data_IF_322418064866
#
_entry.id   IF_322418064866
#
_cell.length_a   1.000
_cell.length_b   1.000
_cell.length_c   1.000
_cell.angle_alpha   90.00
_cell.angle_beta   90.00
_cell.angle_gamma   90.00
#
_symmetry.space_group_name_H-M   'P 1'
#
loop_
_entity.id
_entity.type
_entity.pdbx_description
1 polymer ?
#
# COMPACT_ATOMS: atom_id res chain seq x y z
N UNK A 1 -18.41 2.28 57.86
CA UNK A 1 -19.01 1.10 56.95
C UNK A 1 -19.49 1.60 56.37
N UNK A 2 -19.08 1.51 54.61
CA UNK A 2 -19.36 1.76 53.06
C UNK A 2 -20.14 0.37 53.27
N UNK A 3 -21.29 0.60 52.34
CA UNK A 3 -22.02 -0.41 51.90
C UNK A 3 -21.76 -0.79 50.87
N UNK A 4 -21.10 -2.30 50.64
CA UNK A 4 -21.26 -3.18 49.85
C UNK A 4 -20.77 -3.36 48.55
N UNK A 5 -20.02 -3.48 47.84
CA UNK A 5 -20.14 -3.70 46.50
C UNK A 5 -20.31 -4.53 45.64
N UNK A 6 -21.59 -5.22 45.87
CA UNK A 6 -21.41 -6.67 45.80
C UNK A 6 -22.87 -6.45 44.38
N UNK A 7 -23.04 -4.99 43.98
CA UNK A 7 -23.89 -5.25 43.04
C UNK A 7 -23.00 -4.56 41.55
N UNK A 8 -22.36 -3.57 41.77
CA UNK A 8 -21.48 -3.11 40.61
C UNK A 8 -20.51 -4.41 39.67
N UNK A 9 -19.71 -4.71 40.58
CA UNK A 9 -18.79 -5.66 39.75
C UNK A 9 -19.76 -7.10 38.91
N UNK A 10 -20.45 -7.84 39.78
CA UNK A 10 -21.58 -8.53 38.54
C UNK A 10 -21.56 -7.67 37.30
N UNK A 11 -22.26 -6.47 37.21
CA UNK A 11 -23.04 -6.23 36.20
C UNK A 11 -21.95 -5.62 34.75
N UNK A 12 -20.42 -5.65 35.83
CA UNK A 12 -19.33 -5.14 34.88
C UNK A 12 -18.97 -6.58 34.37
N UNK A 13 -18.96 -7.85 34.97
CA UNK A 13 -19.01 -8.62 34.28
C UNK A 13 -19.68 -9.05 33.39
N UNK A 14 -21.13 -9.09 33.75
CA UNK A 14 -22.02 -9.62 32.08
C UNK A 14 -21.87 -8.76 31.47
N UNK A 15 -21.66 -6.96 31.55
CA UNK A 15 -21.59 -6.60 30.66
C UNK A 15 -19.90 -6.77 29.47
N UNK A 16 -19.16 -7.38 29.93
CA UNK A 16 -17.78 -7.87 29.60
C UNK A 16 -18.30 -9.04 28.79
N UNK A 17 -18.84 -9.81 29.16
CA UNK A 17 -19.35 -11.27 29.08
C UNK A 17 -19.98 -11.29 27.72
N UNK A 18 -21.22 -10.39 28.05
CA UNK A 18 -21.82 -10.07 26.42
C UNK A 18 -21.14 -9.18 25.67
N UNK A 19 -20.42 -8.40 25.86
CA UNK A 19 -19.44 -7.97 24.98
C UNK A 19 -18.22 -8.73 23.92
N UNK A 20 -18.06 -9.47 25.06
CA UNK A 20 -17.09 -10.65 24.41
C UNK A 20 -17.84 -11.51 23.67
N UNK A 21 -19.11 -12.30 24.00
CA UNK A 21 -20.05 -12.88 22.78
C UNK A 21 -20.14 -12.20 21.40
N UNK A 22 -20.66 -11.12 21.98
CA UNK A 22 -20.69 -10.23 20.77
C UNK A 22 -19.38 -10.21 19.62
N UNK A 23 -18.41 -10.22 20.27
CA UNK A 23 -17.30 -9.67 19.62
C UNK A 23 -16.75 -11.77 18.86
N UNK A 24 -17.47 -12.19 19.57
CA UNK A 24 -17.08 -13.34 18.60
C UNK A 24 -17.77 -14.18 17.68
N UNK A 25 -19.18 -13.55 18.20
CA UNK A 25 -20.12 -14.00 17.25
C UNK A 25 -20.06 -12.82 15.83
N UNK A 26 -19.45 -11.40 15.59
CA UNK A 26 -19.11 -11.08 14.71
C UNK A 26 -18.13 -11.31 13.63
N UNK A 27 -17.00 -12.15 15.18
CA UNK A 27 -15.69 -12.56 14.16
C UNK A 27 -16.14 -13.80 13.00
N UNK A 28 -17.12 -14.54 13.63
CA UNK A 28 -17.47 -15.74 13.04
C UNK A 28 -18.14 -14.99 11.69
N UNK A 29 -19.33 -14.11 11.87
CA UNK A 29 -20.09 -13.57 11.03
C UNK A 29 -18.79 -13.50 9.55
N UNK A 30 -18.10 -12.99 9.82
CA UNK A 30 -16.75 -12.45 9.02
C UNK A 30 -15.83 -13.21 8.40
N UNK A 31 -15.76 -14.82 9.03
CA UNK A 31 -14.94 -15.73 8.78
C UNK A 31 -14.59 -15.78 7.42
N UNK A 32 -16.39 -15.80 6.44
CA UNK A 32 -16.24 -15.95 4.90
C UNK A 32 -15.81 -14.84 4.36
N UNK A 33 -15.89 -14.10 4.42
CA UNK A 33 -15.41 -12.18 4.07
C UNK A 33 -13.64 -12.21 4.31
N UNK A 34 -13.33 -12.61 5.65
CA UNK A 34 -11.95 -12.96 5.61
C UNK A 34 -11.20 -14.20 4.65
N UNK A 35 -11.95 -15.24 4.87
CA UNK A 35 -11.16 -16.33 3.81
C UNK A 35 -11.26 -16.01 2.08
N UNK A 36 -12.17 -14.58 2.43
CA UNK A 36 -12.34 -14.39 0.73
C UNK A 36 -11.43 -13.57 0.21
N UNK A 37 -11.09 -12.57 1.16
CA UNK A 37 -10.02 -11.31 1.22
C UNK A 37 -8.58 -12.36 1.06
N UNK A 38 -8.36 -13.44 1.65
CA UNK A 38 -7.11 -14.27 2.04
C UNK A 38 -6.71 -15.31 0.38
N UNK A 39 -7.88 -15.42 0.25
CA UNK A 39 -7.83 -16.07 -1.91
C UNK A 39 -7.80 -14.79 -2.54
N UNK A 40 -7.76 -13.22 -2.29
CA UNK A 40 -7.88 -12.06 -3.09
C UNK A 40 -6.21 -11.55 -3.23
N UNK A 41 -5.64 -11.76 -1.79
CA UNK A 41 -4.51 -11.29 -1.28
C UNK A 41 -3.37 -12.49 -2.16
N UNK A 42 -4.10 -14.04 -2.18
CA UNK A 42 -3.27 -14.64 -2.63
C UNK A 42 -2.85 -14.82 -4.48
N UNK A 43 -3.96 -14.18 -4.78
CA UNK A 43 -4.28 -13.89 -6.58
C UNK A 43 -3.63 -12.44 -6.53
N UNK A 44 -3.57 -11.75 -6.09
CA UNK A 44 -2.74 -10.18 -6.30
C UNK A 44 -1.24 -10.51 -6.18
N UNK A 45 -0.95 -11.74 -5.41
CA UNK A 45 0.49 -11.97 -5.26
C UNK A 45 0.75 -12.53 -6.81
N UNK A 46 -0.04 -13.40 -7.15
CA UNK A 46 0.16 -14.58 -8.00
C UNK A 46 0.54 -13.80 -9.56
N UNK A 47 -0.15 -12.59 -9.93
CA UNK A 47 -0.33 -11.90 -11.14
C UNK A 47 0.57 -10.83 -11.00
N UNK A 48 1.12 -10.51 -10.12
CA UNK A 48 2.25 -10.21 -9.43
C UNK A 48 3.49 -10.46 -9.51
N UNK A 49 3.62 -12.18 -9.60
CA UNK A 49 5.09 -12.67 -9.76
C UNK A 49 5.15 -12.28 -11.44
N UNK A 50 6.24 -11.98 -11.90
CA UNK A 50 7.24 -11.87 -13.35
C UNK A 50 6.95 -13.43 -13.55
N UNK A 51 6.29 -14.59 -14.56
CA UNK A 51 6.46 -15.84 -14.96
C UNK A 51 7.75 -15.67 -15.94
N UNK A 52 8.48 -15.86 -15.15
CA UNK A 52 10.23 -16.36 -15.87
C UNK A 52 9.33 -17.40 -16.95
N UNK A 53 8.82 -17.52 -17.86
CA UNK A 53 8.72 -18.09 -19.31
C UNK A 53 10.36 -18.33 -19.53
N UNK A 54 10.52 -19.12 -19.35
CA UNK A 54 11.98 -19.57 -20.35
C UNK A 54 11.73 -19.56 -21.91
N UNK A 55 11.95 -18.37 -22.36
CA UNK A 55 12.30 -18.11 -24.13
C UNK A 55 13.86 -17.12 -23.78
N UNK A 56 14.78 -17.95 -23.97
CA UNK A 56 15.75 -17.55 -24.90
C UNK A 56 15.62 -16.94 -26.08
N UNK A 57 15.85 -15.78 -26.52
CA UNK A 57 15.53 -15.39 -27.56
C UNK A 57 16.33 -14.01 -28.02
N UNK A 58 17.52 -14.04 -28.11
CA UNK A 58 18.55 -12.97 -28.79
C UNK A 58 17.52 -12.29 -29.84
N UNK A 59 17.45 -11.39 -29.26
CA UNK A 59 18.07 -9.92 -30.75
C UNK A 59 17.89 -9.02 -30.12
N UNK A 60 19.40 -8.12 -30.06
CA UNK A 60 19.51 -7.02 -30.02
C UNK A 60 18.46 -5.84 -31.20
N UNK A 61 18.07 -5.01 -30.74
CA UNK A 61 17.59 -3.93 -31.82
C UNK A 61 16.96 -2.62 -31.04
N UNK A 62 17.65 -1.66 -31.40
CA UNK A 62 17.97 -0.13 -30.97
C UNK A 62 16.78 0.01 -31.79
N UNK A 63 15.78 0.62 -31.09
CA UNK A 63 15.14 2.40 -31.85
C UNK A 63 14.65 3.41 -31.42
N UNK A 64 14.69 4.58 -31.40
CA UNK A 64 14.69 6.01 -31.30
C UNK A 64 13.35 6.29 -30.48
N UNK A 65 12.78 6.88 -29.61
CA UNK A 65 11.80 7.36 -29.11
C UNK A 65 12.32 8.29 -28.09
N UNK A 66 11.02 10.09 -27.67
CA UNK A 66 11.81 10.34 -27.65
C UNK A 66 12.29 10.49 -25.45
N UNK A 67 13.59 9.99 -25.35
CA UNK A 67 13.96 9.91 -23.94
C UNK A 67 13.34 11.06 -22.93
N UNK A 68 12.96 10.79 -21.81
CA UNK A 68 12.60 11.40 -21.15
C UNK A 68 13.95 11.52 -20.24
N UNK A 69 14.78 12.29 -20.51
CA UNK A 69 16.44 11.72 -20.04
C UNK A 69 16.21 12.46 -18.61
N UNK A 70 14.95 13.00 -18.10
CA UNK A 70 14.99 13.90 -17.03
C UNK A 70 14.39 12.52 -15.97
N UNK A 71 14.63 11.07 -15.97
CA UNK A 71 14.23 10.23 -14.82
C UNK A 71 16.01 10.05 -14.39
N UNK A 72 16.28 10.93 -13.39
CA UNK A 72 17.06 10.81 -12.47
C UNK A 72 17.77 9.66 -11.87
N UNK A 73 18.66 8.93 -11.56
CA UNK A 73 18.79 8.02 -11.36
C UNK A 73 18.60 7.49 -10.15
N UNK A 74 17.39 8.20 -8.66
CA UNK A 74 17.06 8.07 -7.94
C UNK A 74 16.08 7.44 -8.01
N UNK A 75 15.41 7.57 -9.42
CA UNK A 75 13.94 6.74 -9.30
C UNK A 75 14.68 4.80 -9.66
N UNK A 76 15.57 4.92 -10.10
CA UNK A 76 15.91 3.28 -10.43
C UNK A 76 16.41 2.26 -9.23
N UNK A 77 16.50 3.35 -7.84
CA UNK A 77 16.10 2.44 -6.45
C UNK A 77 14.62 2.49 -6.01
N UNK A 78 13.63 2.43 -6.69
CA UNK A 78 12.10 2.84 -6.23
C UNK A 78 11.96 1.16 -5.98
N UNK A 79 11.22 0.76 -5.19
CA UNK A 79 10.47 -0.72 -5.10
C UNK A 79 9.54 -0.63 -6.40
N UNK A 80 8.82 0.23 -6.88
CA UNK A 80 8.32 0.24 -8.43
C UNK A 80 8.83 -0.02 -9.68
N UNK A 81 10.58 0.58 -9.59
CA UNK A 81 10.93 0.47 -10.55
C UNK A 81 11.59 -1.23 -10.46
N UNK A 82 12.23 -1.28 -8.81
CA UNK A 82 13.14 -2.72 -9.09
C UNK A 82 12.00 -3.99 -9.43
N UNK A 83 10.50 -3.77 -9.24
CA UNK A 83 9.46 -4.90 -9.25
C UNK A 83 8.45 -4.87 -11.00
N UNK A 84 9.36 -3.67 -11.96
CA UNK A 84 8.91 -3.54 -12.83
C UNK A 84 7.76 -3.01 -13.32
N UNK A 85 7.33 -2.24 -12.10
CA UNK A 85 6.06 -1.42 -11.99
C UNK A 85 6.30 -0.23 -12.07
N UNK A 86 7.03 0.33 -12.92
CA UNK A 86 7.07 1.71 -13.35
C UNK A 86 6.39 2.40 -14.41
N UNK A 87 4.94 1.80 -14.75
CA UNK A 87 4.55 2.35 -15.45
C UNK A 87 3.53 3.00 -14.59
N UNK A 88 2.85 2.58 -13.10
CA UNK A 88 2.23 2.98 -12.62
C UNK A 88 2.94 4.81 -11.99
N UNK A 89 4.30 4.96 -12.22
CA UNK A 89 4.72 6.35 -12.07
C UNK A 89 3.94 7.53 -13.44
N UNK A 90 4.69 6.36 -13.91
CA UNK A 90 4.16 6.89 -15.50
C UNK A 90 2.97 7.29 -15.27
N UNK A 91 2.04 6.73 -15.30
CA UNK A 91 0.46 6.91 -15.47
C UNK A 91 0.03 8.11 -14.66
N UNK A 92 0.39 7.90 -13.22
CA UNK A 92 0.67 9.45 -12.14
C UNK A 92 0.73 10.52 -12.41
N UNK A 93 2.36 10.43 -13.94
CA UNK A 93 2.49 11.52 -13.43
C UNK A 93 2.06 12.08 -14.88
N UNK A 94 1.74 11.20 -16.17
CA UNK A 94 0.71 11.76 -16.75
C UNK A 94 -0.86 12.10 -16.55
N UNK A 95 -1.05 11.58 -16.26
CA UNK A 95 -2.54 12.18 -15.16
C UNK A 95 -2.49 13.16 -14.58
N UNK A 96 -1.97 13.86 -14.07
CA UNK A 96 -1.47 15.31 -13.38
C UNK A 96 -1.84 14.90 -11.76
N UNK A 97 -1.98 13.85 -11.55
CA UNK A 97 -2.33 13.72 -10.07
C UNK A 97 -1.60 13.20 -9.01
N UNK A 98 -0.10 13.61 -9.87
CA UNK A 98 0.94 13.51 -8.95
C UNK A 98 1.87 14.04 -9.60
N UNK A 99 3.27 14.39 -9.08
CA UNK A 99 4.20 14.82 -9.83
C UNK A 99 5.69 14.33 -9.01
N UNK A 100 6.76 14.03 -9.49
CA UNK A 100 8.03 13.59 -9.35
C UNK A 100 8.78 14.93 -8.52
N UNK A 101 9.35 14.59 -7.29
CA UNK A 101 10.07 16.08 -6.51
C UNK A 101 11.73 15.85 -6.70
N UNK A 102 11.98 16.79 -7.55
CA UNK A 102 13.69 16.35 -8.26
C UNK A 102 14.54 16.44 -7.20
N UNK A 103 13.76 17.29 -5.59
CA UNK A 103 15.18 17.35 -4.62
C UNK A 103 15.11 15.91 -4.11
N UNK A 104 14.35 15.16 -3.75
CA UNK A 104 14.01 13.77 -3.03
C UNK A 104 14.14 12.54 -3.83
N UNK A 105 13.62 12.98 -5.07
CA UNK A 105 13.30 11.72 -6.25
C UNK A 105 12.09 10.79 -5.51
N UNK A 106 11.37 11.53 -4.97
CA UNK A 106 9.86 10.82 -4.48
C UNK A 106 8.53 11.54 -5.47
N UNK A 107 7.78 9.84 -5.44
CA UNK A 107 6.98 10.86 -6.28
C UNK A 107 5.81 11.18 -5.02
N UNK A 108 5.08 12.33 -5.25
CA UNK A 108 3.81 13.07 -4.32
C UNK A 108 2.72 13.41 -5.07
N UNK A 109 1.70 13.68 -4.62
CA UNK A 109 0.90 13.99 -4.93
C UNK A 109 0.53 15.29 -5.57
N UNK A 110 -0.13 15.80 -6.24
CA UNK A 110 0.05 17.33 -6.95
C UNK A 110 -1.04 18.10 -5.77
N UNK A 111 -1.54 17.73 -4.96
CA UNK A 111 -2.71 18.41 -3.70
C UNK A 111 -1.77 18.82 -3.06
N UNK A 112 -0.68 17.72 -2.34
CA UNK A 112 0.09 18.07 -1.27
C UNK A 112 1.61 18.59 -1.49
N UNK A 113 1.90 19.30 -2.91
CA UNK A 113 3.26 19.62 -3.77
C UNK A 113 3.47 20.70 -2.26
N UNK A 114 2.83 21.82 -2.01
CA UNK A 114 3.80 22.88 -0.99
C UNK A 114 3.82 22.23 0.24
N UNK A 115 3.18 21.33 0.49
CA UNK A 115 3.20 20.78 2.10
C UNK A 115 4.72 20.10 1.95
N UNK A 116 4.78 19.18 0.81
CA UNK A 116 5.66 18.50 0.59
C UNK A 116 6.84 18.93 0.59
N UNK A 117 7.11 20.49 0.00
CA UNK A 117 8.42 21.46 -0.34
C UNK A 117 8.39 22.06 1.00
N UNK A 118 7.58 22.42 1.90
CA UNK A 118 7.85 22.94 2.71
C UNK A 118 7.98 22.43 3.96
N UNK A 119 7.54 20.83 4.38
CA UNK A 119 7.74 20.56 5.29
C UNK A 119 8.19 18.98 5.78
N UNK A 120 8.34 18.39 4.03
CA UNK A 120 8.36 17.22 4.50
C UNK A 120 9.52 16.70 3.18
N UNK A 121 10.07 17.66 2.56
CA UNK A 121 11.50 17.20 1.29
C UNK A 121 12.51 17.57 2.62
N UNK A 122 13.42 16.61 2.88
CA UNK A 122 14.54 16.33 3.32
C UNK A 122 14.84 16.61 2.46
N UNK A 123 16.30 17.40 2.21
CA UNK A 123 17.26 17.47 1.20
C UNK A 123 18.29 16.58 2.13
N UNK A 124 18.59 15.77 1.83
CA UNK A 124 19.50 14.21 2.10
C UNK A 124 20.72 14.35 0.88
#
# INVERSE_FOLDING_TARGET
MAMRSNGGEAAVFQTLHRARELYRSKLQANAAVDELASLFAECAIAEACPIESSRSSSFASVSVGPSPSIMSDVHRNSILAKTGREQIVLDAFSDGSSFICLQCGGLVSNHRKEEHLAYWCCQI
#
